data_IF_375244683028
#
_entry.id   IF_375244683028
#
_cell.length_a   1.000
_cell.length_b   1.000
_cell.length_c   1.000
_cell.angle_alpha   90.00
_cell.angle_beta   90.00
_cell.angle_gamma   90.00
#
_symmetry.space_group_name_H-M   'P 1'
#
loop_
_entity.id
_entity.type
_entity.pdbx_description
1 polymer ?
#
# COMPACT_ATOMS: atom_id res chain seq x y z
N UNK A 1 18.61 -6.42 13.11
CA UNK A 1 18.57 -5.00 14.07
C UNK A 1 17.50 -4.55 13.92
N UNK A 2 17.06 -4.40 12.68
CA UNK A 2 15.22 -3.36 12.42
C UNK A 2 14.38 -4.39 12.73
N UNK A 3 14.45 -5.70 12.63
CA UNK A 3 13.00 -6.38 13.11
C UNK A 3 13.16 -6.38 14.73
N UNK A 4 14.40 -5.95 14.96
CA UNK A 4 14.29 -6.38 16.64
C UNK A 4 13.93 -4.89 17.88
N UNK A 5 13.43 -3.69 16.46
CA UNK A 5 13.27 -2.35 17.39
C UNK A 5 11.85 -2.07 17.69
N UNK A 6 10.45 -2.26 16.44
CA UNK A 6 9.52 -2.52 17.10
C UNK A 6 8.67 -3.34 17.85
N UNK A 7 9.48 -4.98 18.01
CA UNK A 7 9.01 -5.38 19.08
C UNK A 7 9.25 -5.18 20.17
N UNK A 8 10.20 -4.40 20.56
CA UNK A 8 10.67 -3.89 21.80
C UNK A 8 9.78 -2.90 22.19
N UNK A 9 9.55 -2.10 21.39
CA UNK A 9 8.06 -1.07 21.49
C UNK A 9 7.86 -1.50 21.86
N UNK A 10 6.90 -2.25 21.03
CA UNK A 10 5.30 -2.74 21.66
C UNK A 10 5.52 -3.62 22.75
N UNK A 11 6.38 -4.19 23.16
CA UNK A 11 6.72 -4.77 24.59
C UNK A 11 7.27 -4.56 25.60
N UNK A 12 7.12 -2.83 25.12
CA UNK A 12 7.37 -1.63 26.47
C UNK A 12 8.70 -1.40 26.68
N UNK A 13 9.64 -2.50 26.07
CA UNK A 13 11.52 -2.18 26.13
C UNK A 13 11.62 -1.19 25.71
N UNK A 14 11.62 -0.33 24.71
CA UNK A 14 11.58 0.70 24.44
C UNK A 14 10.84 2.03 23.68
N UNK A 15 11.40 2.89 23.68
CA UNK A 15 10.19 3.67 22.94
C UNK A 15 9.82 3.82 21.69
N UNK A 16 8.40 4.33 21.14
CA UNK A 16 8.33 3.94 19.67
C UNK A 16 8.86 5.00 18.75
N UNK A 17 9.61 6.24 19.01
CA UNK A 17 10.62 6.87 18.52
C UNK A 17 12.04 6.29 18.30
N UNK A 18 12.05 5.62 18.82
CA UNK A 18 13.50 4.87 18.05
C UNK A 18 13.32 3.92 16.95
N UNK A 19 11.91 3.38 17.46
CA UNK A 19 11.77 2.79 15.97
C UNK A 19 11.43 3.89 15.00
N UNK A 20 11.00 4.44 14.87
CA UNK A 20 10.93 5.75 14.09
C UNK A 20 11.92 6.09 13.51
N UNK A 21 13.27 6.80 13.98
CA UNK A 21 14.05 7.15 13.89
C UNK A 21 15.06 6.14 12.91
N UNK A 22 15.03 4.57 13.46
CA UNK A 22 15.82 3.49 12.69
C UNK A 22 14.89 3.38 11.21
N UNK A 23 13.50 2.96 10.95
CA UNK A 23 13.07 3.59 9.63
C UNK A 23 13.06 4.55 8.79
N UNK A 24 13.12 5.69 9.62
CA UNK A 24 14.11 6.94 8.90
C UNK A 24 15.40 6.45 8.60
N UNK A 25 16.31 6.46 9.23
CA UNK A 25 17.40 5.78 8.29
C UNK A 25 17.66 4.43 7.30
N UNK A 26 16.62 4.01 7.14
CA UNK A 26 16.37 3.03 6.54
C UNK A 26 15.85 3.51 4.95
N UNK A 27 15.42 4.67 4.84
CA UNK A 27 15.00 4.90 3.66
C UNK A 27 15.94 5.09 2.48
N UNK A 28 15.32 4.48 1.24
CA UNK A 28 16.19 4.49 0.15
C UNK A 28 16.72 2.99 -0.05
N UNK A 29 16.93 1.78 1.24
CA UNK A 29 17.05 0.88 1.58
C UNK A 29 16.39 0.19 0.42
N UNK A 30 17.29 -0.75 -0.96
CA UNK A 30 16.71 -1.39 -1.81
C UNK A 30 15.99 -3.08 -1.61
N UNK A 31 16.28 -3.41 0.11
CA UNK A 31 16.22 -4.68 -0.08
C UNK A 31 14.84 -4.64 0.40
N UNK A 32 14.29 -5.93 -0.31
CA UNK A 32 12.56 -6.55 -0.45
C UNK A 32 12.43 -6.40 1.05
N UNK A 33 12.87 -7.06 1.67
CA UNK A 33 13.05 -7.61 3.37
C UNK A 33 12.87 -6.88 3.84
N UNK A 34 13.62 -5.95 3.98
CA UNK A 34 13.91 -4.43 4.67
C UNK A 34 12.66 -3.88 4.65
N UNK A 35 12.46 -3.22 2.95
CA UNK A 35 10.73 -2.33 3.19
C UNK A 35 9.31 -3.34 3.47
N UNK A 36 9.74 -4.59 3.33
CA UNK A 36 8.63 -5.42 3.86
C UNK A 36 8.19 -5.28 5.20
N UNK A 37 9.40 -5.62 6.29
CA UNK A 37 9.44 -5.12 7.38
C UNK A 37 8.94 -4.09 7.49
N UNK A 38 9.35 -2.79 7.29
CA UNK A 38 8.91 -1.83 7.71
C UNK A 38 7.63 -1.21 7.46
N UNK A 39 7.31 -1.96 6.06
CA UNK A 39 5.73 -1.77 5.97
C UNK A 39 4.72 -2.38 6.90
N UNK A 40 4.93 -3.44 7.13
CA UNK A 40 4.42 -4.15 8.38
C UNK A 40 4.55 -3.76 9.77
N UNK A 41 5.73 -3.19 10.01
CA UNK A 41 5.71 -2.18 11.73
C UNK A 41 4.81 -1.28 11.76
N UNK A 42 5.26 -0.71 10.78
CA UNK A 42 4.55 0.98 10.21
C UNK A 42 3.14 0.74 9.96
N UNK A 43 2.46 0.07 9.42
CA UNK A 43 1.27 -0.05 9.42
C UNK A 43 0.70 -0.92 10.56
N UNK A 44 1.50 -2.15 11.47
CA UNK A 44 0.40 -2.29 12.72
C UNK A 44 0.51 -0.94 13.83
N UNK A 45 1.74 -0.42 13.64
CA UNK A 45 1.64 1.21 14.18
C UNK A 45 0.56 1.72 13.81
N UNK A 46 -0.05 2.40 12.59
CA UNK A 46 -1.19 3.16 12.18
C UNK A 46 -2.10 2.46 12.79
N UNK A 47 -2.55 0.87 12.66
CA UNK A 47 -3.36 0.31 13.38
C UNK A 47 -4.30 0.06 14.75
N UNK A 48 -3.04 -0.13 15.33
CA UNK A 48 -2.92 0.36 16.64
C UNK A 48 -3.39 1.67 17.72
N UNK A 49 -3.11 2.79 16.68
CA UNK A 49 -2.96 3.87 16.70
C UNK A 49 -4.52 4.22 16.59
N UNK A 50 -5.30 3.29 15.97
CA UNK A 50 -6.84 4.42 15.25
C UNK A 50 -7.66 5.09 16.34
N UNK A 51 -7.62 5.01 17.25
CA UNK A 51 -8.16 5.59 18.38
C UNK A 51 -7.12 6.99 19.23
N UNK A 52 -6.47 7.25 18.67
CA UNK A 52 -5.39 8.12 18.82
C UNK A 52 -5.90 9.92 18.39
N UNK A 53 -5.98 10.67 18.76
CA UNK A 53 -6.69 12.15 18.12
C UNK A 53 -5.88 11.87 16.60
N UNK A 54 -7.02 12.62 15.47
CA UNK A 54 -6.79 12.30 14.42
C UNK A 54 -4.97 13.20 13.70
N UNK A 55 -4.66 14.10 14.61
CA UNK A 55 -3.63 15.02 14.25
C UNK A 55 -2.26 13.66 14.48
N UNK A 56 -2.37 12.84 15.50
CA UNK A 56 -1.53 11.77 15.43
C UNK A 56 -1.04 10.64 14.33
N UNK A 57 -2.65 10.10 14.35
CA UNK A 57 -2.98 9.28 12.86
C UNK A 57 -1.98 10.10 11.80
N UNK A 58 -2.40 11.48 11.26
CA UNK A 58 -1.82 11.95 10.66
C UNK A 58 -0.70 12.11 9.93
N UNK A 59 -0.05 12.23 11.34
CA UNK A 59 1.50 12.60 11.61
C UNK A 59 1.78 10.93 11.36
N UNK A 60 1.73 9.79 12.09
CA UNK A 60 2.15 8.78 11.45
C UNK A 60 1.72 8.29 9.65
N UNK A 61 0.52 8.27 9.09
CA UNK A 61 0.71 8.41 8.04
C UNK A 61 1.54 9.12 6.88
N UNK A 62 1.72 10.68 7.12
CA UNK A 62 2.91 11.62 6.78
C UNK A 62 4.33 11.15 6.43
N UNK A 63 4.32 10.41 8.10
CA UNK A 63 5.67 10.00 8.44
C UNK A 63 5.76 8.64 7.05
N UNK A 64 4.65 7.62 7.24
CA UNK A 64 4.43 6.52 6.17
C UNK A 64 4.95 7.17 4.85
N UNK A 65 4.34 8.00 4.13
CA UNK A 65 4.31 8.83 2.94
C UNK A 65 5.81 9.15 2.73
N UNK A 66 6.28 9.63 3.06
CA UNK A 66 7.91 10.19 3.68
C UNK A 66 8.67 9.16 2.81
N UNK A 67 8.04 7.91 3.86
CA UNK A 67 9.42 6.76 3.99
C UNK A 67 8.87 6.03 2.53
N UNK A 68 7.68 6.05 1.86
CA UNK A 68 7.58 4.93 1.00
C UNK A 68 7.44 5.93 -0.37
N UNK A 69 6.80 7.13 -0.44
CA UNK A 69 6.35 7.50 -1.44
C UNK A 69 7.49 7.77 -2.44
N UNK A 70 8.73 8.62 -1.87
CA UNK A 70 9.52 8.67 -3.02
C UNK A 70 9.94 7.34 -3.12
N UNK A 71 10.24 6.26 -2.94
CA UNK A 71 10.43 4.93 -3.68
C UNK A 71 9.47 4.59 -4.43
N UNK A 72 8.16 4.91 -4.65
CA UNK A 72 6.95 4.18 -5.62
C UNK A 72 7.26 5.42 -6.32
N UNK A 73 7.92 6.65 -6.35
CA UNK A 73 8.10 7.20 -7.64
C UNK A 73 9.44 6.85 -8.23
N UNK A 74 10.48 6.67 -7.84
CA UNK A 74 11.73 5.55 -8.21
C UNK A 74 11.20 4.42 -9.38
N UNK A 75 10.27 3.23 -8.30
CA UNK A 75 10.10 2.42 -8.47
C UNK A 75 9.00 2.33 -10.02
N UNK A 76 8.30 2.92 -9.87
CA UNK A 76 7.11 3.44 -10.92
C UNK A 76 5.96 1.95 -10.48
N UNK A 77 4.83 2.26 -11.45
CA UNK A 77 3.96 1.08 -11.63
C UNK A 77 4.48 -0.09 -12.60
N UNK A 78 5.40 0.47 -13.39
CA UNK A 78 5.40 -0.16 -14.95
C UNK A 78 6.67 -1.24 -14.43
N UNK A 79 6.21 -2.71 -14.71
CA UNK A 79 6.71 -4.37 -14.79
C UNK A 79 7.35 -4.20 -16.03
N UNK A 80 8.67 -4.46 -16.07
CA UNK A 80 9.24 -4.94 -16.96
C UNK A 80 9.62 -6.40 -17.09
N UNK A 81 9.39 -6.37 -18.20
CA UNK A 81 9.79 -8.12 -18.43
C UNK A 81 10.67 -9.50 -17.76
N UNK A 82 11.97 -8.08 -17.79
CA UNK A 82 12.93 -8.58 -17.05
C UNK A 82 13.67 -8.33 -15.54
N UNK A 83 12.42 -8.04 -15.17
CA UNK A 83 12.28 -7.92 -13.55
C UNK A 83 12.11 -9.10 -12.49
N UNK A 84 12.89 -9.08 -11.88
CA UNK A 84 13.28 -10.09 -10.86
C UNK A 84 12.13 -10.23 -9.78
N UNK A 85 12.20 -11.77 -9.17
CA UNK A 85 11.02 -11.71 -8.14
C UNK A 85 10.77 -10.54 -7.05
N UNK A 86 11.93 -10.40 -6.96
CA UNK A 86 12.23 -9.47 -5.51
C UNK A 86 11.81 -7.69 -6.04
N UNK A 87 12.76 -7.52 -7.33
CA UNK A 87 11.81 -6.36 -7.76
C UNK A 87 10.51 -6.25 -7.88
N UNK A 88 9.64 -7.35 -8.04
CA UNK A 88 8.22 -7.22 -8.39
C UNK A 88 7.81 -6.95 -6.97
N UNK A 89 8.21 -8.25 -6.13
CA UNK A 89 7.98 -8.20 -4.48
C UNK A 89 7.75 -6.32 -3.89
N UNK A 90 9.16 -6.02 -4.22
CA UNK A 90 9.52 -4.90 -3.29
C UNK A 90 8.56 -3.30 -4.72
N UNK A 91 8.94 -3.53 -5.47
CA UNK A 91 7.26 -2.70 -6.40
C UNK A 91 6.31 -2.41 -5.09
N UNK A 92 5.53 -3.75 -5.45
CA UNK A 92 4.21 -4.24 -5.01
C UNK A 92 4.03 -3.81 -3.44
N UNK A 93 4.74 -3.89 -2.55
CA UNK A 93 5.62 -4.10 -0.93
C UNK A 93 4.92 -1.99 -0.83
N UNK A 94 6.20 -1.81 -2.28
CA UNK A 94 6.48 0.43 -1.64
C UNK A 94 5.49 0.54 -1.93
N UNK A 95 4.40 0.38 -2.81
CA UNK A 95 3.60 0.98 -3.87
C UNK A 95 2.00 0.77 -2.79
N UNK A 96 2.09 -0.24 -2.06
CA UNK A 96 0.83 -0.74 -1.33
C UNK A 96 1.25 -0.05 -0.04
N UNK A 97 2.14 0.80 0.61
CA UNK A 97 2.67 1.06 2.05
C UNK A 97 2.31 2.54 1.66
N UNK A 98 2.76 2.93 0.33
CA UNK A 98 2.65 4.59 0.05
C UNK A 98 1.03 4.57 0.01
N UNK A 99 0.60 3.97 -0.43
CA UNK A 99 -0.58 4.47 -1.30
C UNK A 99 -1.59 4.02 0.41
N UNK A 100 -1.46 3.41 0.69
CA UNK A 100 -2.08 2.94 2.38
C UNK A 100 -1.90 4.26 3.19
N UNK A 101 -0.71 5.22 3.02
CA UNK A 101 -0.11 6.26 3.67
C UNK A 101 -1.30 7.38 3.34
N UNK A 102 -1.53 7.27 2.28
CA UNK A 102 -2.32 8.61 1.58
C UNK A 102 -1.13 9.31 0.67
N UNK A 103 -0.48 8.25 0.05
CA UNK A 103 0.77 10.05 -0.63
C UNK A 103 0.14 9.79 -2.11
N UNK A 104 -0.37 11.22 -2.03
CA UNK A 104 -0.97 11.53 -3.43
C UNK A 104 -0.30 11.54 -4.92
N UNK A 105 0.65 10.91 -4.69
CA UNK A 105 1.20 10.72 -6.43
C UNK A 105 0.67 9.26 -6.70
N UNK A 106 1.02 8.60 -5.90
CA UNK A 106 0.73 7.38 -5.02
C UNK A 106 -0.93 6.79 -6.30
N UNK A 107 -1.72 7.66 -5.21
CA UNK A 107 -2.95 7.82 -5.42
C UNK A 107 -3.77 8.19 -6.17
N UNK A 108 -2.96 9.15 -7.37
CA UNK A 108 -2.94 9.45 -8.49
C UNK A 108 -3.05 8.61 -9.39
N UNK A 109 -1.88 7.66 -9.85
CA UNK A 109 -1.26 7.17 -10.21
C UNK A 109 -2.66 5.75 -10.68
N UNK A 110 -2.98 5.29 -9.22
CA UNK A 110 -4.06 4.34 -8.68
C UNK A 110 -5.02 4.65 -9.87
N UNK A 111 -5.36 6.31 -9.59
CA UNK A 111 -6.76 6.32 -10.00
C UNK A 111 -6.84 6.57 -11.49
N UNK A 112 -5.83 7.06 -12.16
CA UNK A 112 -5.01 6.95 -13.26
C UNK A 112 -5.75 5.67 -14.28
N UNK A 113 -5.13 4.92 -13.25
CA UNK A 113 -5.08 3.13 -14.00
C UNK A 113 -6.39 2.52 -13.54
N UNK A 114 -7.15 3.12 -12.63
CA UNK A 114 -8.21 2.41 -12.26
C UNK A 114 -9.87 2.77 -13.38
N UNK A 115 -9.45 3.69 -13.83
CA UNK A 115 -10.33 4.82 -14.62
C UNK A 115 -10.95 4.01 -15.94
N UNK A 116 -9.88 3.45 -16.54
CA UNK A 116 -10.40 2.16 -17.50
C UNK A 116 -11.23 1.27 -17.49
N UNK A 117 -10.99 0.98 -16.12
CA UNK A 117 -11.60 -0.55 -15.22
C UNK A 117 -13.06 -0.09 -15.17
N UNK A 118 -12.85 0.97 -14.68
CA UNK A 118 -14.71 1.43 -14.16
C UNK A 118 -15.16 1.65 -15.75
N UNK A 119 -14.76 2.70 -16.81
CA UNK A 119 -15.55 2.80 -17.21
C UNK A 119 -16.08 1.83 -18.26
N UNK A 120 -15.43 0.97 -18.47
CA UNK A 120 -14.67 0.06 -20.04
C UNK A 120 -14.90 -1.67 -19.31
N UNK A 121 -14.14 -1.25 -18.48
CA UNK A 121 -14.17 -3.21 -17.83
C UNK A 121 -12.49 -3.41 -18.25
N UNK A 122 -11.83 -2.46 -18.70
CA UNK A 122 -10.72 -2.76 -19.24
C UNK A 122 -9.28 -2.80 -18.06
N UNK A 123 -8.68 -3.91 -18.15
CA UNK A 123 -7.59 -4.17 -16.40
C UNK A 123 -5.99 -3.62 -17.53
N UNK A 124 -6.19 -3.16 -18.57
CA UNK A 124 -4.54 -3.38 -19.46
C UNK A 124 -4.01 -2.27 -18.67
N UNK A 125 -4.02 -1.31 -18.20
CA UNK A 125 -3.21 -0.43 -17.02
C UNK A 125 -3.09 -0.79 -15.65
N UNK A 126 -3.65 -2.08 -15.28
CA UNK A 126 -3.49 -2.54 -14.03
C UNK A 126 -2.58 -4.16 -14.13
N UNK A 127 -1.67 -4.16 -13.54
CA UNK A 127 -0.40 -5.07 -13.23
C UNK A 127 -1.20 -6.26 -12.51
N UNK A 128 -1.54 -7.71 -12.83
CA UNK A 128 -1.48 -8.25 -11.69
C UNK A 128 -1.17 -8.18 -10.13
N UNK A 129 0.08 -7.93 -9.82
CA UNK A 129 0.48 -7.64 -8.63
C UNK A 129 -0.21 -7.10 -7.69
N UNK A 130 -0.55 -5.81 -8.41
CA UNK A 130 -0.81 -4.66 -8.16
C UNK A 130 -2.52 -4.48 -8.42
N UNK A 131 -3.24 -5.50 -8.72
CA UNK A 131 -4.61 -5.38 -8.85
C UNK A 131 -5.91 -5.21 -7.38
N UNK A 132 -4.89 -6.22 -6.77
CA UNK A 132 -5.45 -5.79 -5.11
C UNK A 132 -5.79 -4.85 -4.36
N UNK A 133 -4.33 -4.34 -4.54
CA UNK A 133 -3.88 -2.57 -4.18
C UNK A 133 -4.59 -1.44 -4.62
N UNK A 134 -4.81 -2.12 -5.99
CA UNK A 134 -5.49 -0.95 -6.76
C UNK A 134 -6.99 -0.65 -6.72
N UNK A 135 -7.66 -1.90 -6.42
CA UNK A 135 -8.66 -2.42 -6.60
C UNK A 135 -9.60 -1.74 -4.55
N UNK A 136 -8.88 -2.03 -3.91
CA UNK A 136 -8.74 -1.48 -2.80
C UNK A 136 -8.56 -0.09 -1.89
N UNK A 137 -7.23 0.48 -2.53
CA UNK A 137 -7.36 2.30 -2.53
C UNK A 137 -8.44 2.65 -3.41
N UNK A 138 -9.07 2.38 -4.66
CA UNK A 138 -10.36 2.36 -5.30
C UNK A 138 -11.48 3.24 -4.29
N UNK A 139 -11.69 1.52 -3.54
CA UNK A 139 -12.80 1.91 -2.77
C UNK A 139 -13.19 2.80 -1.99
N UNK A 140 -11.41 2.40 -0.71
CA UNK A 140 -11.19 3.35 0.38
C UNK A 140 -11.04 4.90 0.13
N UNK A 141 -10.68 5.39 -1.24
CA UNK A 141 -10.17 6.94 -1.72
C UNK A 141 -11.35 7.37 -2.38
N UNK A 142 -12.32 6.38 -2.87
CA UNK A 142 -13.26 6.57 -4.30
C UNK A 142 -14.36 7.00 -3.35
N UNK A 143 -15.72 7.01 -3.94
CA UNK A 143 -17.13 7.23 -4.03
C UNK A 143 -18.06 5.95 -3.99
N UNK A 144 -18.87 6.24 -4.51
CA UNK A 144 -20.37 4.64 -4.79
C UNK A 144 -19.82 4.85 -6.38
N UNK A 145 -19.48 5.40 -6.65
CA UNK A 145 -19.01 4.63 -8.62
C UNK A 145 -17.70 3.77 -8.34
N UNK A 146 -16.74 3.82 -7.72
CA UNK A 146 -15.65 3.17 -7.70
C UNK A 146 -16.25 2.30 -6.50
N UNK A 147 -16.95 2.14 -6.02
CA UNK A 147 -17.33 1.15 -4.99
C UNK A 147 -18.41 0.23 -6.36
N UNK A 148 -19.29 0.51 -6.76
CA UNK A 148 -19.81 -0.23 -7.91
C UNK A 148 -19.28 -0.98 -8.90
N UNK A 149 -18.10 -0.06 -9.57
CA UNK A 149 -17.34 -0.74 -9.99
C UNK A 149 -16.65 -2.16 -9.55
N UNK A 150 -15.99 -1.82 -8.51
CA UNK A 150 -15.16 -2.77 -7.71
C UNK A 150 -16.62 -4.27 -7.36
N UNK A 151 -17.33 -3.88 -7.17
CA UNK A 151 -18.80 -4.85 -7.11
C UNK A 151 -19.19 -5.42 -7.55
N UNK A 152 -18.82 -5.08 -9.37
CA UNK A 152 -19.02 -4.85 -10.79
C UNK A 152 -18.28 -6.28 -10.98
N UNK A 153 -16.96 -5.98 -10.55
CA UNK A 153 -15.89 -7.27 -11.01
C UNK A 153 -15.92 -8.38 -9.84
N UNK A 154 -16.19 -8.02 -8.87
CA UNK A 154 -16.72 -9.21 -7.57
C UNK A 154 -17.89 -10.10 -8.58
N UNK A 155 -18.96 -9.82 -8.87
CA UNK A 155 -19.96 -10.28 -9.58
C UNK A 155 -19.89 -11.39 -10.47
N UNK A 156 -19.04 -10.78 -11.75
CA UNK A 156 -18.78 -11.14 -12.54
C UNK A 156 -16.90 -11.42 -13.19
N UNK A 157 -16.53 -12.41 -12.62
CA UNK A 157 -14.90 -11.89 -11.90
C UNK A 157 -14.28 -12.77 -12.95
N UNK A 158 -13.73 -12.04 -14.25
CA UNK A 158 -12.96 -12.91 -15.58
C UNK A 158 -12.04 -13.68 -14.82
N UNK A 159 -11.16 -13.66 -13.61
CA UNK A 159 -10.78 -14.83 -13.26
C UNK A 159 -10.96 -15.08 -11.53
N UNK A 160 -10.22 -16.00 -10.83
CA UNK A 160 -10.41 -16.17 -9.56
C UNK A 160 -9.44 -15.19 -8.65
N UNK A 161 -8.39 -14.53 -9.64
CA UNK A 161 -7.47 -13.83 -9.18
C UNK A 161 -8.65 -12.11 -9.09
N UNK A 162 -9.33 -12.11 -9.68
CA UNK A 162 -10.51 -10.64 -9.85
C UNK A 162 -11.40 -11.08 -8.65
N UNK A 163 -11.52 -11.99 -8.70
CA UNK A 163 -12.68 -12.55 -7.58
C UNK A 163 -12.13 -12.37 -6.15
N UNK A 164 -11.29 -12.70 -5.70
CA UNK A 164 -10.30 -12.72 -4.49
C UNK A 164 -10.03 -11.11 -4.05
N UNK A 165 -9.55 -10.74 -5.11
CA UNK A 165 -9.13 -9.11 -4.72
C UNK A 165 -10.01 -8.43 -4.59
N UNK A 166 -11.34 -8.35 -5.71
CA UNK A 166 -12.50 -7.68 -5.36
C UNK A 166 -13.38 -7.74 -3.88
N UNK A 167 -12.99 -8.78 -3.77
CA UNK A 167 -13.80 -9.17 -2.37
C UNK A 167 -12.69 -8.72 -1.33
N UNK A 168 -11.40 -8.52 -1.33
CA UNK A 168 -10.58 -8.05 -0.16
C UNK A 168 -11.00 -6.50 -0.17
N UNK A 169 -11.12 -5.78 -1.46
CA UNK A 169 -11.53 -4.27 -1.47
C UNK A 169 -12.42 -4.33 -1.01
N UNK A 170 -13.79 -5.01 -1.33
CA UNK A 170 -15.07 -4.50 -0.82
C UNK A 170 -15.44 -4.88 0.52
N UNK A 171 -14.53 -5.64 1.32
CA UNK A 171 -14.28 -5.51 2.71
C UNK A 171 -13.65 -4.72 3.17
N UNK A 172 -12.91 -4.04 2.48
CA UNK A 172 -11.51 -2.92 3.38
C UNK A 172 -12.81 -1.29 3.44
N UNK A 173 -13.77 -1.29 2.98
CA UNK A 173 -14.73 -0.14 2.45
C UNK A 173 -15.40 0.49 4.30
#
# INVERSE_FOLDING_TARGET
EVCAGFPRAQGGYSKTACGLSLMHALRGDNSSLVNTAAALNLGKLASVWWEQPQSVRDGINRFRADVFGPMARELTFEFGANDSSELRELRETVITAAASAGDTWTLDEIRRRFAPLQEHGDYSLIHPDLLRTVLSQAVKHGREAEYEAVMGVYRAPATQAHQTSSMVAVGAS
#
